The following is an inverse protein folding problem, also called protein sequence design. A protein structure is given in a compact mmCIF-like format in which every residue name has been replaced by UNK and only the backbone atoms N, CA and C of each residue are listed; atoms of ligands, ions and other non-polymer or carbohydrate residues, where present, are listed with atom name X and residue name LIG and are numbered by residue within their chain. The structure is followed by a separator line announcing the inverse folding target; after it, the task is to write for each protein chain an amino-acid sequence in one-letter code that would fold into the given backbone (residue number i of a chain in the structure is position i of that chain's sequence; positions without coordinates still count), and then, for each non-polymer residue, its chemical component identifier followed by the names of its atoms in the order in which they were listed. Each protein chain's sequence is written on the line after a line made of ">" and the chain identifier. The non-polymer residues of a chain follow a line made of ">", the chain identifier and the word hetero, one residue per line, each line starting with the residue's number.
data_IF_844257153977
#
_entry.id   IF_844257153977
#
_cell.length_a   1.000
_cell.length_b   1.000
_cell.length_c   1.000
_cell.angle_alpha   90.00
_cell.angle_beta   90.00
_cell.angle_gamma   90.00
#
_symmetry.space_group_name_H-M   'P 1'
#
loop_
_entity.id
_entity.type
_entity.pdbx_description
1 polymer ?
#
# COMPACT_ATOMS: atom_id res chain seq x y z
N UNK A 1 31.59 -24.12 10.45
CA UNK A 1 31.54 -22.90 11.03
C UNK A 1 30.73 -22.86 12.58
N UNK A 2 30.89 -21.96 13.22
CA UNK A 2 29.86 -21.61 14.33
C UNK A 2 28.60 -20.67 14.17
N UNK A 3 27.65 -21.05 14.49
CA UNK A 3 26.64 -20.28 14.04
C UNK A 3 26.76 -18.80 14.53
N UNK A 4 27.42 -18.69 14.92
CA UNK A 4 28.02 -16.93 16.07
C UNK A 4 29.56 -16.52 15.70
N UNK A 5 30.23 -17.18 14.29
CA UNK A 5 31.46 -16.92 13.89
C UNK A 5 31.01 -15.41 13.49
N UNK A 6 30.37 -14.99 12.65
CA UNK A 6 30.10 -13.52 12.64
C UNK A 6 29.93 -12.48 13.35
N UNK A 7 30.06 -12.80 14.42
CA UNK A 7 29.70 -11.80 15.74
C UNK A 7 31.21 -11.62 15.86
N UNK A 8 32.05 -11.68 15.88
CA UNK A 8 33.63 -11.79 15.99
C UNK A 8 33.85 -10.81 15.15
N UNK A 9 33.54 -11.25 13.85
CA UNK A 9 34.13 -10.43 12.73
C UNK A 9 33.19 -9.09 12.36
N UNK A 10 31.72 -9.01 13.04
CA UNK A 10 31.51 -7.79 13.08
C UNK A 10 32.37 -6.65 14.65
N UNK A 11 32.67 -6.75 15.16
CA UNK A 11 33.67 -6.34 16.26
C UNK A 11 34.57 -6.40 15.13
N UNK A 12 35.47 -6.92 14.30
CA UNK A 12 36.85 -6.29 13.62
C UNK A 12 36.15 -5.24 12.63
N UNK A 13 35.00 -5.43 12.04
CA UNK A 13 34.70 -4.14 11.09
C UNK A 13 33.97 -2.84 11.71
N UNK A 14 34.15 -2.71 13.35
CA UNK A 14 34.35 -1.75 13.91
C UNK A 14 32.43 -1.08 14.45
N UNK A 15 31.46 -2.56 14.41
CA UNK A 15 30.05 -2.09 14.70
C UNK A 15 30.38 -1.60 16.41
N UNK A 16 29.18 -1.09 17.17
CA UNK A 16 29.17 -0.99 17.91
C UNK A 16 28.80 -1.59 19.28
N UNK A 17 29.25 -2.13 20.55
CA UNK A 17 29.29 -3.40 21.56
C UNK A 17 27.55 -3.89 21.13
N UNK A 18 26.64 -2.33 21.10
CA UNK A 18 25.14 -2.27 21.06
C UNK A 18 24.74 -3.06 19.69
N UNK A 19 25.69 -2.68 18.84
CA UNK A 19 24.82 -3.78 17.49
C UNK A 19 25.29 -4.90 17.47
N UNK A 20 26.33 -5.41 18.30
CA UNK A 20 26.73 -6.34 17.77
C UNK A 20 25.66 -7.49 19.32
N UNK A 21 25.57 -6.98 20.19
CA UNK A 21 24.53 -7.64 21.55
C UNK A 21 23.06 -7.98 20.66
N UNK A 22 22.68 -6.93 19.92
CA UNK A 22 21.35 -7.39 19.01
C UNK A 22 21.45 -8.17 18.03
N UNK A 23 22.24 -7.89 17.27
CA UNK A 23 22.86 -9.40 16.46
C UNK A 23 22.69 -10.83 16.65
N UNK A 24 23.14 -10.61 18.18
CA UNK A 24 23.35 -12.30 18.99
C UNK A 24 22.03 -11.89 19.54
N UNK A 25 21.16 -11.53 20.27
CA UNK A 25 19.88 -11.62 20.64
C UNK A 25 18.90 -12.10 19.52
N UNK A 26 19.31 -11.69 18.24
CA UNK A 26 18.17 -11.83 17.44
C UNK A 26 18.56 -12.72 16.34
N UNK A 27 19.74 -13.52 15.90
CA UNK A 27 20.43 -14.18 15.64
C UNK A 27 20.71 -13.50 13.64
N UNK A 28 20.55 -12.55 13.64
CA UNK A 28 20.44 -11.44 12.80
C UNK A 28 22.01 -11.97 12.48
N UNK A 29 22.82 -12.31 11.57
CA UNK A 29 24.05 -12.08 10.25
C UNK A 29 23.57 -11.25 9.38
N UNK A 30 24.64 -10.06 9.66
CA UNK A 30 24.27 -8.65 8.51
C UNK A 30 24.89 -8.94 7.27
N UNK A 31 26.07 -10.30 6.85
CA UNK A 31 26.47 -10.58 5.70
C UNK A 31 25.10 -11.05 4.94
N UNK A 32 24.34 -12.08 5.92
CA UNK A 32 22.96 -12.71 4.83
C UNK A 32 22.10 -12.18 4.44
N UNK A 33 21.72 -10.75 4.32
CA UNK A 33 20.70 -10.03 3.99
C UNK A 33 21.70 -8.62 3.69
N UNK A 34 21.89 -9.15 1.98
CA UNK A 34 22.09 -7.90 1.37
C UNK A 34 21.19 -6.77 1.49
N UNK A 35 21.61 -5.06 1.38
CA UNK A 35 20.73 -4.32 1.88
C UNK A 35 19.94 -4.28 0.50
N UNK A 36 18.46 -3.94 0.74
CA UNK A 36 17.36 -4.15 0.07
C UNK A 36 17.63 -2.54 0.03
N UNK A 37 17.80 -1.96 -1.24
CA UNK A 37 17.88 -0.14 -1.44
C UNK A 37 16.60 0.33 -0.40
N UNK A 38 16.69 1.15 0.40
CA UNK A 38 15.63 1.72 0.85
C UNK A 38 15.47 3.00 0.56
N UNK A 39 15.88 3.17 -1.56
CA UNK A 39 15.27 4.02 -2.19
C UNK A 39 14.18 3.91 -3.23
N UNK A 40 13.96 2.69 -3.23
CA UNK A 40 12.95 2.46 -4.15
C UNK A 40 11.15 1.81 -3.62
N UNK A 41 11.21 2.03 -2.57
CA UNK A 41 9.77 1.79 -1.63
C UNK A 41 9.52 3.45 -1.60
N UNK A 42 8.62 3.96 -1.53
CA UNK A 42 7.77 5.19 -1.21
C UNK A 42 7.51 5.26 0.42
N UNK A 43 8.14 5.99 0.85
CA UNK A 43 8.14 5.53 2.63
C UNK A 43 6.36 5.93 2.89
N UNK A 44 6.04 4.60 2.93
CA UNK A 44 4.53 4.51 3.43
C UNK A 44 4.46 4.87 5.22
N UNK A 45 4.01 5.97 5.34
CA UNK A 45 4.45 6.53 6.47
C UNK A 45 3.82 7.51 6.61
N UNK A 46 2.43 7.79 7.39
CA UNK A 46 1.75 8.27 8.77
C UNK A 46 1.09 7.34 9.10
N UNK A 47 1.70 5.94 10.19
CA UNK A 47 0.63 5.02 10.21
C UNK A 47 1.16 4.69 11.44
N UNK A 48 1.09 3.99 12.69
CA UNK A 48 2.20 3.03 13.64
C UNK A 48 1.89 1.85 13.93
N UNK A 49 1.47 0.89 13.08
CA UNK A 49 1.46 -0.24 13.19
C UNK A 49 2.05 -1.21 12.03
N UNK A 50 3.28 -1.42 12.80
CA UNK A 50 4.47 -2.57 11.89
C UNK A 50 3.76 -3.67 11.67
N UNK A 51 3.03 -4.13 12.22
CA UNK A 51 2.50 -5.59 12.25
C UNK A 51 1.51 -5.57 10.70
N UNK A 52 0.62 -4.57 11.10
CA UNK A 52 -0.31 -4.70 9.83
C UNK A 52 1.04 -4.40 8.12
N UNK A 53 1.80 -3.16 8.01
CA UNK A 53 2.49 -3.40 7.32
C UNK A 53 3.54 -4.78 6.72
N UNK A 54 3.48 -5.64 7.93
CA UNK A 54 4.42 -6.67 7.65
C UNK A 54 3.02 -7.48 6.47
N UNK A 55 2.21 -7.53 7.63
CA UNK A 55 1.14 -8.35 6.58
C UNK A 55 0.84 -8.08 5.34
N UNK A 56 0.93 -6.67 5.06
CA UNK A 56 0.31 -6.25 3.80
C UNK A 56 1.79 -6.43 2.72
N UNK A 57 3.17 -6.33 3.35
CA UNK A 57 4.15 -7.03 2.74
C UNK A 57 3.85 -8.24 2.24
N UNK A 58 4.08 -9.48 2.96
CA UNK A 58 3.01 -10.10 2.83
C UNK A 58 2.62 -10.79 1.82
N UNK A 59 1.70 -10.21 1.88
CA UNK A 59 0.25 -10.03 0.78
C UNK A 59 0.80 -10.44 -0.54
N UNK A 60 1.27 -8.71 -0.90
CA UNK A 60 1.96 -8.54 -1.74
C UNK A 60 3.22 -9.43 -2.24
N UNK A 61 3.77 -9.93 -1.78
CA UNK A 61 5.17 -10.74 -1.72
C UNK A 61 3.93 -12.12 -1.93
N UNK A 62 3.15 -13.37 -1.27
CA UNK A 62 2.79 -13.98 -1.93
C UNK A 62 1.75 -14.08 -3.39
N UNK A 63 0.82 -12.33 -3.22
CA UNK A 63 0.73 -12.66 -4.54
C UNK A 63 1.40 -12.60 -5.69
N UNK A 64 2.78 -11.81 -5.81
CA UNK A 64 3.76 -11.74 -6.79
C UNK A 64 4.45 -13.41 -7.08
N UNK A 65 4.71 -13.97 -5.91
CA UNK A 65 4.92 -15.20 -6.26
C UNK A 65 3.83 -16.35 -6.68
N UNK A 66 2.89 -16.18 -6.25
CA UNK A 66 1.35 -16.86 -6.64
C UNK A 66 1.79 -16.34 -8.54
N UNK A 67 1.89 -15.30 -8.79
CA UNK A 67 2.02 -14.80 -10.32
C UNK A 67 3.05 -15.15 -10.87
N UNK A 68 4.09 -15.47 -10.42
CA UNK A 68 5.07 -16.04 -11.39
C UNK A 68 5.23 -17.81 -11.30
N UNK A 69 4.66 -18.24 -10.23
CA UNK A 69 4.41 -19.54 -10.40
C UNK A 69 3.28 -20.38 -11.11
N UNK A 70 2.30 -19.32 -11.16
CA UNK A 70 1.25 -20.17 -11.53
C UNK A 70 0.72 -19.14 -13.51
N UNK A 71 0.99 -17.95 -13.34
CA UNK A 71 0.42 -17.47 -14.76
C UNK A 71 -0.73 -16.84 -14.16
N UNK A 72 -0.76 -16.76 -13.05
CA UNK A 72 -2.48 -16.10 -12.47
C UNK A 72 -2.47 -15.46 -11.61
N UNK A 73 -2.97 -13.93 -11.28
CA UNK A 73 -3.14 -12.98 -10.54
C UNK A 73 -3.96 -13.66 -9.42
N UNK A 74 -3.86 -13.62 -8.27
CA UNK A 74 -4.57 -13.70 -7.13
C UNK A 74 -5.74 -12.47 -6.47
N UNK A 75 -6.74 -12.84 -6.47
CA UNK A 75 -7.91 -11.90 -6.84
C UNK A 75 -8.18 -11.27 -4.95
N UNK A 76 -7.50 -10.47 -4.88
CA UNK A 76 -7.61 -9.67 -3.24
C UNK A 76 -7.02 -8.34 -4.01
N UNK A 77 -6.85 -8.49 -4.51
CA UNK A 77 -6.86 -6.22 -5.24
C UNK A 77 -7.42 -5.18 -4.54
N UNK A 78 -8.79 -5.81 -3.99
CA UNK A 78 -9.52 -4.62 -3.56
C UNK A 78 -9.25 -4.34 -1.85
N UNK A 79 -8.66 -5.98 -1.29
CA UNK A 79 -8.08 -5.78 -0.18
C UNK A 79 -6.69 -5.57 0.12
N UNK A 80 -5.86 -5.23 -0.90
CA UNK A 80 -4.89 -4.74 -1.17
C UNK A 80 -5.06 -3.05 -0.98
N UNK A 81 -5.89 -3.13 -1.85
CA UNK A 81 -5.95 -1.23 -1.97
C UNK A 81 -6.60 -0.56 -0.85
N UNK A 82 -7.60 -1.06 0.30
CA UNK A 82 -7.82 -0.56 1.40
C UNK A 82 -6.77 -0.57 2.37
N UNK A 83 -5.67 -1.97 2.40
CA UNK A 83 -4.56 -1.65 3.12
C UNK A 83 -3.68 -0.81 3.01
N UNK A 84 -3.22 -0.27 1.66
CA UNK A 84 -2.18 0.87 0.98
C UNK A 84 -2.97 1.65 1.22
N UNK A 85 -3.93 1.85 1.05
CA UNK A 85 -4.97 3.67 1.72
C UNK A 85 -4.54 3.81 3.00
N UNK A 86 -4.48 2.26 3.90
CA UNK A 86 -4.90 2.82 5.56
C UNK A 86 -3.29 3.28 5.79
N UNK A 87 -2.03 2.34 5.29
CA UNK A 87 -1.12 2.40 5.70
C UNK A 87 -0.16 4.03 5.33
N UNK A 88 -0.40 4.10 3.73
CA UNK A 88 0.14 5.24 2.93
C UNK A 88 -0.71 6.57 3.62
N UNK A 89 -1.90 6.42 3.55
CA UNK A 89 -2.93 7.49 3.98
C UNK A 89 -3.02 8.36 5.22
N UNK A 90 -3.14 6.99 6.42
CA UNK A 90 -3.88 6.82 7.31
C UNK A 90 -5.02 6.92 7.47
N UNK A 91 -5.40 6.34 6.30
CA UNK A 91 -7.44 6.30 6.60
C UNK A 91 -7.76 4.55 7.47
N UNK A 92 -8.65 5.16 8.62
CA UNK A 92 -9.26 4.53 9.56
C UNK A 92 -10.17 3.94 8.64
N UNK A 93 -9.94 2.56 8.41
CA UNK A 93 -11.09 1.62 7.52
C UNK A 93 -12.65 1.65 8.56
N UNK A 94 -13.27 1.18 8.24
CA UNK A 94 -14.75 0.79 8.68
C UNK A 94 -14.53 -0.24 9.35
N UNK A 95 -15.78 -0.69 10.32
CA UNK A 95 -15.86 -1.95 10.33
C UNK A 95 -16.10 -2.81 9.31
N UNK A 96 -16.09 -4.46 8.90
CA UNK A 96 -16.97 -4.96 7.75
C UNK A 96 -18.38 -4.56 7.87
N UNK A 97 -19.31 -4.90 6.48
CA UNK A 97 -20.52 -4.63 6.54
C UNK A 97 -21.15 -3.19 7.02
N UNK A 98 -20.08 -2.33 6.92
CA UNK A 98 -20.48 -0.76 7.09
C UNK A 98 -20.86 -0.36 5.70
N UNK A 99 -21.84 0.29 5.38
CA UNK A 99 -22.71 0.88 4.36
C UNK A 99 -22.21 2.18 4.14
N UNK A 100 -21.86 2.25 3.07
CA UNK A 100 -21.26 3.61 2.18
C UNK A 100 -19.97 4.23 1.89
N UNK A 101 -19.45 4.01 2.64
CA UNK A 101 -17.51 4.32 2.67
C UNK A 101 -16.80 3.36 3.21
N UNK A 102 -15.70 3.24 2.61
CA UNK A 102 -14.67 1.71 2.77
C UNK A 102 -14.35 2.75 4.70
N UNK A 103 -13.77 3.67 4.50
CA UNK A 103 -13.18 4.36 5.78
C UNK A 103 -13.51 5.74 5.93
N UNK A 104 -12.72 6.59 6.89
CA UNK A 104 -12.44 7.94 7.19
C UNK A 104 -10.84 8.53 7.40
N UNK A 105 -10.83 9.57 6.08
CA UNK A 105 -9.78 10.32 6.56
C UNK A 105 -9.81 11.64 7.42
N UNK A 106 -9.69 11.86 8.75
CA UNK A 106 -10.09 13.06 9.31
C UNK A 106 -11.71 13.03 9.37
N UNK A 107 -12.00 13.83 8.73
CA UNK A 107 -13.96 14.44 8.67
C UNK A 107 -14.30 13.37 7.52
N UNK A 108 -13.27 13.22 6.45
CA UNK A 108 -13.76 13.11 5.16
C UNK A 108 -14.17 11.28 5.26
N UNK A 109 -15.22 11.14 4.66
CA UNK A 109 -15.59 9.64 4.28
C UNK A 109 -14.94 9.29 3.00
N UNK A 110 -14.70 8.62 2.63
CA UNK A 110 -13.40 7.93 1.71
C UNK A 110 -14.16 6.38 1.00
N UNK A 111 -14.30 6.58 0.05
CA UNK A 111 -14.32 5.82 -0.84
C UNK A 111 -13.14 5.03 -1.50
N UNK A 112 -12.63 3.38 -1.08
CA UNK A 112 -11.60 3.08 -1.92
C UNK A 112 -11.91 2.19 -3.36
N UNK A 113 -11.48 2.50 -4.59
CA UNK A 113 -11.52 1.81 -5.77
C UNK A 113 -10.12 1.39 -6.02
N UNK A 114 -10.39 -0.29 -6.33
CA UNK A 114 -8.65 -0.44 -6.80
C UNK A 114 -8.57 -1.08 -8.42
N UNK A 115 -7.54 -0.03 -9.19
CA UNK A 115 -7.23 -0.96 -10.47
C UNK A 115 -6.47 -2.20 -10.49
N UNK A 116 -7.39 -3.40 -10.59
CA UNK A 116 -6.11 -4.21 -10.72
C UNK A 116 -4.57 -4.43 -12.02
N UNK A 117 -3.89 -4.78 -11.65
CA UNK A 117 -2.91 -5.15 -12.80
C UNK A 117 -3.75 -5.40 -14.60
N UNK A 118 -4.90 -6.40 -14.55
CA UNK A 118 -5.30 -7.12 -15.54
C UNK A 118 -6.31 -6.25 -16.12
N UNK A 119 -6.66 -4.75 -15.31
CA UNK A 119 -7.72 -3.94 -16.03
C UNK A 119 -7.44 -3.07 -16.84
N UNK A 120 -6.86 -3.43 -18.39
CA UNK A 120 -7.05 -2.54 -19.20
C UNK A 120 -7.86 -1.40 -18.86
N UNK A 121 -8.30 -0.12 -19.36
CA UNK A 121 -8.46 0.91 -19.50
C UNK A 121 -8.64 2.00 -18.70
N UNK A 122 -8.22 1.26 -17.15
CA UNK A 122 -7.82 2.31 -15.99
C UNK A 122 -8.92 3.15 -15.52
N UNK A 123 -10.00 2.73 -15.79
CA UNK A 123 -11.26 3.45 -15.06
C UNK A 123 -12.01 2.55 -13.70
N UNK A 124 -12.44 3.40 -13.14
CA UNK A 124 -13.36 2.86 -11.78
C UNK A 124 -14.50 3.55 -11.76
N UNK A 125 -15.87 3.02 -11.19
CA UNK A 125 -17.02 2.73 -11.35
C UNK A 125 -17.34 2.76 -9.38
N UNK A 126 -18.04 4.21 -9.09
CA UNK A 126 -18.35 4.34 -7.38
C UNK A 126 -19.77 4.54 -8.17
N UNK A 127 -20.68 3.61 -6.55
CA UNK A 127 -22.23 3.95 -6.73
C UNK A 127 -22.25 5.77 -6.18
N UNK A 128 -23.03 6.52 -6.60
CA UNK A 128 -23.19 7.52 -6.34
C UNK A 128 -24.20 7.91 -4.76
N UNK A 129 -24.96 6.54 -4.57
CA UNK A 129 -25.96 6.08 -3.31
C UNK A 129 -24.89 6.46 -2.40
N UNK A 130 -23.79 6.28 -2.24
CA UNK A 130 -22.57 5.32 -0.80
C UNK A 130 -22.38 7.12 -0.66
N UNK A 131 -22.23 6.85 0.93
CA UNK A 131 -22.02 8.20 1.92
C UNK A 131 -20.68 8.18 1.98
N UNK A 132 -19.74 8.71 0.69
CA UNK A 132 -18.95 9.23 0.72
C UNK A 132 -18.55 10.44 0.13
N UNK A 133 -17.30 11.50 0.49
CA UNK A 133 -17.23 12.66 -0.13
C UNK A 133 -15.88 12.55 -0.39
N UNK A 134 -14.92 11.32 -0.89
CA UNK A 134 -13.53 11.75 -1.46
C UNK A 134 -13.87 10.74 -1.89
N UNK A 135 -13.02 10.12 -2.68
CA UNK A 135 -13.14 9.00 -4.02
C UNK A 135 -11.15 8.92 -4.04
N UNK A 136 -10.89 7.55 -3.49
CA UNK A 136 -9.47 6.95 -3.41
C UNK A 136 -9.43 6.01 -4.68
N UNK A 137 -8.60 6.69 -5.71
CA UNK A 137 -8.56 5.31 -6.67
C UNK A 137 -7.06 4.81 -6.45
N UNK A 138 -7.19 3.55 -6.10
CA UNK A 138 -5.64 2.94 -6.00
C UNK A 138 -5.58 1.90 -7.33
N UNK A 139 -4.28 2.63 -7.97
CA UNK A 139 -3.87 1.15 -9.17
C UNK A 139 -2.53 0.46 -8.81
N UNK A 140 -2.89 -0.53 -9.16
CA UNK A 140 -1.80 -1.90 -9.08
C UNK A 140 -1.15 -1.91 -10.11
N UNK A 141 -0.05 -1.92 -10.42
CA UNK A 141 1.22 -2.15 -12.01
C UNK A 141 0.91 -3.70 -11.82
N UNK A 142 1.84 -3.91 -13.47
CA UNK A 142 1.85 -5.47 -13.27
C UNK A 142 3.41 -5.94 -12.28
N UNK A 143 3.85 -5.13 -12.26
CA UNK A 143 5.13 -4.94 -11.32
C UNK A 143 4.62 -4.45 -9.26
N UNK A 144 3.36 -5.05 -9.61
CA UNK A 144 2.69 -5.05 -8.15
C UNK A 144 3.21 -3.64 -7.17
N UNK A 145 3.13 -2.02 -8.01
CA UNK A 145 3.69 -1.00 -7.54
C UNK A 145 2.63 -0.76 -7.30
N UNK A 146 2.25 0.52 -6.35
CA UNK A 146 0.89 1.13 -5.85
C UNK A 146 1.09 2.70 -6.25
N UNK A 147 0.13 3.27 -6.49
CA UNK A 147 -0.28 4.54 -6.45
C UNK A 147 -1.49 5.28 -6.10
N UNK A 148 -1.81 5.79 -5.72
CA UNK A 148 -3.19 6.73 -5.31
C UNK A 148 -3.46 7.74 -5.69
N UNK A 149 -4.67 8.17 -6.11
CA UNK A 149 -5.12 9.26 -6.47
C UNK A 149 -6.66 9.96 -5.48
N UNK A 150 -6.61 10.87 -5.24
CA UNK A 150 -7.79 11.38 -4.97
C UNK A 150 -8.62 12.09 -5.98
N UNK A 151 -10.03 11.99 -5.65
CA UNK A 151 -11.22 13.10 -6.47
C UNK A 151 -12.22 13.25 -5.14
N UNK A 152 -12.56 14.74 -4.91
CA UNK A 152 -13.77 14.83 -4.34
C UNK A 152 -15.20 14.72 -4.99
N UNK A 153 -15.87 14.07 -4.37
CA UNK A 153 -17.12 13.81 -4.79
C UNK A 153 -17.89 14.81 -5.78
N UNK A 154 -17.70 16.08 -5.17
CA UNK A 154 -18.03 17.09 -5.84
C UNK A 154 -17.70 17.49 -7.52
N UNK A 155 -16.47 17.19 -7.64
CA UNK A 155 -15.88 16.59 -8.95
C UNK A 155 -16.55 15.50 -10.39
N UNK A 156 -16.39 14.87 -9.28
CA UNK A 156 -17.19 13.50 -10.23
C UNK A 156 -17.91 13.86 -11.20
N UNK A 157 -18.39 13.39 -12.22
CA UNK A 157 -19.26 14.26 -13.58
C UNK A 157 -20.72 14.09 -12.66
N UNK A 158 -21.22 14.99 -13.22
CA UNK A 158 -22.93 14.99 -13.41
C UNK A 158 -23.70 14.50 -13.89
N UNK A 159 -23.68 12.89 -14.13
CA UNK A 159 -24.50 11.98 -14.83
C UNK A 159 -25.77 12.00 -14.30
N UNK A 160 -26.70 11.46 -14.82
CA UNK A 160 -27.97 10.81 -14.06
C UNK A 160 -27.71 9.77 -13.91
N UNK A 161 -26.63 8.99 -14.30
CA UNK A 161 -26.80 7.42 -13.74
C UNK A 161 -26.26 6.76 -12.33
N UNK A 162 -26.73 5.60 -11.97
CA UNK A 162 -26.60 5.19 -10.86
C UNK A 162 -25.30 4.86 -10.26
N UNK A 163 -24.20 5.07 -11.56
CA UNK A 163 -22.66 4.63 -11.23
C UNK A 163 -22.34 6.39 -11.26
N UNK A 164 -21.25 6.47 -10.88
CA UNK A 164 -19.90 7.57 -11.72
C UNK A 164 -19.27 7.03 -12.16
N UNK A 165 -18.67 7.26 -13.35
CA UNK A 165 -17.36 6.82 -13.90
C UNK A 165 -16.26 8.01 -14.15
N UNK A 166 -14.76 7.39 -13.20
CA UNK A 166 -13.60 7.46 -12.73
C UNK A 166 -12.64 7.22 -13.83
N UNK A 167 -12.32 7.93 -14.71
CA UNK A 167 -10.71 8.03 -15.57
C UNK A 167 -9.43 8.15 -15.15
N UNK A 168 -8.27 7.17 -14.41
CA UNK A 168 -7.24 7.31 -13.70
C UNK A 168 -6.68 8.59 -14.74
N UNK A 169 -5.97 8.72 -15.77
CA UNK A 169 -5.68 9.43 -16.24
C UNK A 169 -6.36 10.79 -16.15
N UNK A 170 -7.68 10.90 -15.63
CA UNK A 170 -7.95 12.53 -15.31
C UNK A 170 -7.75 12.46 -14.13
N UNK A 171 -7.43 11.90 -13.43
CA UNK A 171 -6.87 12.46 -11.85
C UNK A 171 -5.53 12.87 -11.47
N UNK A 172 -5.63 13.83 -10.85
CA UNK A 172 -3.88 14.20 -10.22
C UNK A 172 -3.58 13.37 -9.33
N UNK A 173 -2.40 13.19 -9.31
CA UNK A 173 -1.59 12.28 -8.42
C UNK A 173 -1.28 13.24 -7.03
N UNK A 174 -1.72 12.51 -6.15
CA UNK A 174 -1.53 13.18 -4.48
C UNK A 174 0.17 13.42 -4.67
N UNK A 175 0.05 14.81 -4.01
CA UNK A 175 1.26 15.11 -4.63
C UNK A 175 1.71 16.80 -5.34
N UNK A 176 1.01 17.13 -5.97
CA UNK A 176 1.11 18.32 -6.68
C UNK A 176 -0.58 19.13 -5.56
N UNK A 177 -0.16 20.03 -4.88
CA UNK A 177 -1.41 20.73 -4.62
C UNK A 177 -0.94 22.04 -5.57
N UNK A 178 -2.15 22.81 -5.98
CA UNK A 178 -1.77 23.92 -7.12
C UNK A 178 -1.25 24.93 -6.14
N UNK A 179 -0.44 24.90 -6.02
CA UNK A 179 0.44 26.38 -5.55
C UNK A 179 -0.11 27.50 -6.11
N UNK A 180 -1.18 28.17 -5.40
CA UNK A 180 -1.54 29.93 -6.03
C UNK A 180 -0.62 30.75 -5.51
#
# INVERSE_FOLDING_TARGET
>A
MSDWDFLHDMLNHGYSPEQIADAAACGYNPWEWGPVLENELPALCPHDDPQLAGIFESLVENAMSYYELTGRYLQIWGELGELYAELKYGIKRHKPHTQGSDGKLGNDFVEIKTISPEKDGGQVQVKRAGNFNKLLVVKISENFEFEGRFIERKRLSRSDGTYARVSWSALTPSGKEPQI
#
